data_IF_787181899959
#
_entry.id   IF_787181899959
#
_cell.length_a   1.000
_cell.length_b   1.000
_cell.length_c   1.000
_cell.angle_alpha   90.00
_cell.angle_beta   90.00
_cell.angle_gamma   90.00
#
_symmetry.space_group_name_H-M   'P 1'
#
loop_
_entity.id
_entity.type
_entity.pdbx_description
1 polymer ?
#
# COMPACT_ATOMS: atom_id res chain seq x y z
N UNK A 1 1.52 -5.80 25.52
CA UNK A 1 1.01 -4.78 24.25
C UNK A 1 1.73 -3.65 24.67
N UNK A 2 1.78 -2.44 24.97
CA UNK A 2 2.67 -1.63 25.61
C UNK A 2 4.15 -1.52 25.08
N UNK A 3 4.64 -2.71 25.30
CA UNK A 3 6.15 -2.70 24.94
C UNK A 3 6.40 -3.17 23.94
N UNK A 4 5.73 -3.63 23.00
CA UNK A 4 6.21 -3.42 21.69
C UNK A 4 6.26 -2.30 20.82
N UNK A 5 5.26 -1.66 21.11
CA UNK A 5 5.15 -0.27 20.43
C UNK A 5 6.28 0.65 20.57
N UNK A 6 6.21 0.80 21.71
CA UNK A 6 8.03 1.58 22.12
C UNK A 6 9.22 1.25 21.46
N UNK A 7 9.30 -0.02 21.31
CA UNK A 7 10.50 -0.81 20.53
C UNK A 7 10.27 -0.04 18.98
N UNK A 8 9.15 -0.66 18.49
CA UNK A 8 9.23 -0.22 16.57
C UNK A 8 9.08 1.34 16.74
N UNK A 9 8.58 2.28 17.30
CA UNK A 9 8.63 4.06 17.18
C UNK A 9 10.44 4.42 16.91
N UNK A 10 11.12 3.76 17.91
CA UNK A 10 12.29 3.93 18.05
C UNK A 10 13.12 3.35 16.34
N UNK A 11 12.59 2.29 15.72
CA UNK A 11 13.82 1.56 15.04
C UNK A 11 13.47 2.03 13.75
N UNK A 12 12.00 2.23 13.39
CA UNK A 12 11.15 2.81 11.72
C UNK A 12 11.13 4.34 11.64
N UNK A 13 11.09 5.15 12.59
CA UNK A 13 11.16 6.67 12.41
C UNK A 13 9.84 6.73 12.01
N UNK A 14 8.12 6.24 12.36
CA UNK A 14 7.22 5.77 11.54
C UNK A 14 6.53 7.25 12.50
N UNK A 15 7.33 8.95 11.34
CA UNK A 15 6.32 9.87 12.45
C UNK A 15 5.68 10.60 11.67
N UNK A 16 4.67 9.44 10.78
CA UNK A 16 3.14 10.29 10.30
C UNK A 16 2.34 8.84 9.88
N UNK A 17 0.99 9.43 10.54
CA UNK A 17 0.44 7.69 9.45
C UNK A 17 0.60 7.91 8.40
N UNK A 18 0.30 6.96 7.57
CA UNK A 18 0.34 6.46 6.21
C UNK A 18 -0.49 5.48 5.32
N UNK A 19 -0.81 5.84 4.22
CA UNK A 19 -2.07 5.21 4.08
C UNK A 19 -1.54 3.97 3.03
N UNK A 20 -1.64 2.56 3.53
CA UNK A 20 -1.35 1.35 3.24
C UNK A 20 -2.41 0.98 2.09
N UNK A 21 -1.88 0.19 0.99
CA UNK A 21 -2.64 -0.33 0.17
C UNK A 21 -2.68 -1.98 0.55
N UNK A 22 -3.57 -2.44 0.86
CA UNK A 22 -4.03 -3.62 0.93
C UNK A 22 -4.08 -4.68 -0.04
N UNK A 23 -3.40 -5.45 -0.91
CA UNK A 23 -3.61 -6.45 -2.19
C UNK A 23 -4.10 -7.84 -2.25
N UNK A 24 -3.53 -7.77 -1.32
CA UNK A 24 -3.71 -9.70 -0.43
C UNK A 24 -4.93 -10.01 -0.39
N UNK A 25 -5.24 -11.28 -1.34
CA UNK A 25 -6.79 -11.78 -0.98
C UNK A 25 -6.87 -12.08 0.40
N UNK A 26 -7.60 -12.03 1.18
CA UNK A 26 -8.26 -12.08 2.64
C UNK A 26 -8.26 -13.19 3.31
N UNK A 27 -7.35 -13.96 2.82
CA UNK A 27 -6.70 -15.49 3.47
C UNK A 27 -5.97 -15.83 3.88
N UNK A 28 -4.70 -14.55 3.25
CA UNK A 28 -3.26 -14.26 3.79
C UNK A 28 -3.22 -13.79 5.42
N UNK A 29 -2.54 -14.03 6.29
CA UNK A 29 -1.96 -13.54 7.96
C UNK A 29 -1.62 -12.17 7.83
N UNK A 30 -1.61 -11.11 6.78
CA UNK A 30 -1.15 -10.51 6.55
C UNK A 30 -1.98 -8.97 7.14
N UNK A 31 -3.39 -9.66 6.99
CA UNK A 31 -4.24 -8.73 7.19
C UNK A 31 -4.45 -8.02 8.66
N UNK A 32 -3.63 -9.29 9.53
CA UNK A 32 -3.74 -8.44 11.13
C UNK A 32 -2.44 -7.18 11.15
N UNK A 33 -1.49 -7.89 10.42
CA UNK A 33 0.11 -6.73 10.42
C UNK A 33 -0.37 -5.59 10.06
N UNK A 34 -1.32 -5.39 9.08
CA UNK A 34 -1.50 -4.27 8.35
C UNK A 34 -2.88 -3.48 9.32
N UNK A 35 -3.85 -3.95 9.72
CA UNK A 35 -4.70 -3.42 11.02
C UNK A 35 -3.78 -3.00 11.80
N UNK A 36 -2.82 -3.60 12.41
CA UNK A 36 -2.42 -3.48 14.25
C UNK A 36 -1.30 -1.77 13.49
N UNK A 37 -0.56 -1.76 12.20
CA UNK A 37 0.07 -0.63 11.25
C UNK A 37 -0.43 0.27 11.10
N UNK A 38 -1.51 0.53 10.94
CA UNK A 38 -2.70 1.38 10.08
C UNK A 38 -3.62 2.11 10.96
N UNK A 39 -3.92 1.35 12.11
CA UNK A 39 -5.03 1.73 13.24
C UNK A 39 -4.35 2.22 14.57
N UNK A 40 -2.77 1.45 14.87
CA UNK A 40 -1.95 1.64 16.07
C UNK A 40 -1.10 3.05 15.76
N UNK A 41 -1.19 3.63 14.74
CA UNK A 41 -0.42 4.78 14.54
C UNK A 41 -1.24 6.10 13.98
N UNK A 42 -2.12 5.78 13.52
CA UNK A 42 -3.72 6.79 12.97
C UNK A 42 -3.35 6.57 11.65
N UNK A 43 -2.56 5.53 11.30
CA UNK A 43 -3.17 5.56 9.23
C UNK A 43 -4.11 5.03 8.64
N UNK A 44 -4.19 4.74 7.57
CA UNK A 44 -5.79 4.35 6.73
C UNK A 44 -5.11 2.70 6.24
N UNK A 45 -6.01 1.57 6.53
CA UNK A 45 -5.79 0.68 5.45
C UNK A 45 -6.62 0.56 4.26
N UNK A 46 -6.58 1.00 3.10
CA UNK A 46 -7.40 0.79 1.82
C UNK A 46 -7.50 -0.57 1.17
N UNK A 47 -8.36 -1.39 1.33
CA UNK A 47 -8.69 -2.68 0.46
C UNK A 47 -8.86 -2.42 -0.82
N UNK A 48 -7.81 -3.05 -1.21
CA UNK A 48 -8.46 -2.74 -2.88
C UNK A 48 -9.07 -4.70 -3.16
N UNK A 49 -10.32 -3.98 -4.31
CA UNK A 49 -11.07 -5.12 -5.09
C UNK A 49 -10.14 -5.62 -5.84
N UNK A 50 -10.06 -7.11 -6.00
CA UNK A 50 -9.71 -7.95 -6.86
C UNK A 50 -10.01 -7.43 -8.60
N UNK A 51 -11.03 -7.27 -8.48
CA UNK A 51 -11.24 -6.49 -10.08
C UNK A 51 -10.35 -5.01 -10.64
N UNK A 52 -10.03 -4.37 -9.16
CA UNK A 52 -9.75 -3.00 -9.24
C UNK A 52 -8.02 -3.65 -9.60
N UNK A 53 -7.01 -4.30 -8.95
CA UNK A 53 -6.14 -4.50 -9.04
C UNK A 53 -5.75 -5.39 -10.23
N UNK A 54 -6.93 -5.95 -11.19
CA UNK A 54 -6.37 -6.49 -12.43
C UNK A 54 -6.85 -5.36 -13.49
N UNK A 55 -7.13 -4.13 -13.01
CA UNK A 55 -7.08 -2.61 -13.99
C UNK A 55 -6.16 -1.64 -13.76
N UNK A 56 -5.73 -1.38 -14.52
CA UNK A 56 -4.43 -0.46 -14.24
C UNK A 56 -5.13 1.06 -14.06
N UNK A 57 -6.08 1.50 -14.94
CA UNK A 57 -6.36 2.97 -14.76
C UNK A 57 -7.11 2.93 -13.61
N UNK A 58 -8.13 1.89 -13.38
CA UNK A 58 -8.91 2.01 -11.76
C UNK A 58 -7.85 1.70 -10.80
N UNK A 59 -7.12 0.87 -10.58
CA UNK A 59 -5.85 0.74 -9.75
C UNK A 59 -5.74 2.34 -9.39
N UNK A 60 -4.67 2.96 -9.94
CA UNK A 60 -4.15 4.42 -10.55
C UNK A 60 -4.97 5.37 -9.82
N UNK A 61 -6.27 5.23 -9.83
CA UNK A 61 -7.33 5.91 -9.39
C UNK A 61 -7.75 5.54 -7.88
N UNK A 62 -7.84 4.47 -7.31
CA UNK A 62 -7.48 4.34 -5.63
C UNK A 62 -6.72 4.17 -5.42
N UNK A 63 -5.27 4.49 -5.61
CA UNK A 63 -3.77 4.91 -5.00
C UNK A 63 -3.88 6.37 -4.91
N UNK A 64 -4.59 6.95 -5.88
CA UNK A 64 -4.38 8.71 -5.87
C UNK A 64 -5.29 9.24 -5.40
N UNK A 65 -6.88 8.72 -5.09
CA UNK A 65 -7.56 9.04 -4.17
C UNK A 65 -7.61 8.71 -3.04
N UNK A 66 -7.03 7.74 -2.33
CA UNK A 66 -7.55 7.47 -0.95
C UNK A 66 -5.54 7.62 -0.65
N UNK A 67 -4.95 8.55 -1.65
CA UNK A 67 -3.36 9.00 -1.11
C UNK A 67 -2.83 8.04 -1.08
N UNK A 68 -2.18 6.85 -1.43
CA UNK A 68 -1.94 6.20 -0.71
C UNK A 68 -0.11 6.12 -1.12
N UNK A 69 0.46 6.03 0.47
CA UNK A 69 1.74 6.39 0.42
C UNK A 69 2.63 5.72 0.84
N UNK A 70 1.97 3.92 0.88
CA UNK A 70 2.78 2.78 0.48
C UNK A 70 1.87 1.70 0.12
N UNK A 71 2.68 0.99 -0.89
CA UNK A 71 2.36 -0.03 -1.35
C UNK A 71 3.29 -1.33 -1.79
N UNK A 72 3.25 -2.68 -1.52
CA UNK A 72 4.00 -3.62 -1.97
C UNK A 72 3.18 -4.49 -3.08
N UNK A 73 3.95 -3.92 -4.47
CA UNK A 73 3.04 -4.94 -5.04
C UNK A 73 3.93 -6.28 -5.66
N UNK A 74 3.22 -7.07 -6.29
CA UNK A 74 3.79 -8.32 -6.80
C UNK A 74 4.42 -7.46 -8.20
N UNK A 75 5.05 -7.78 -9.01
CA UNK A 75 5.72 -7.87 -10.31
C UNK A 75 4.61 -7.97 -11.96
N UNK A 76 3.31 -9.12 -11.35
CA UNK A 76 2.01 -9.11 -12.15
C UNK A 76 1.54 -7.72 -12.01
N UNK A 77 1.69 -7.19 -10.95
CA UNK A 77 0.61 -5.94 -10.63
C UNK A 77 1.19 -4.75 -11.06
N UNK A 78 3.01 -4.60 -10.88
CA UNK A 78 3.48 -3.22 -10.75
C UNK A 78 3.51 -2.86 -12.61
N UNK A 79 3.97 -4.28 -12.98
CA UNK A 79 4.50 -3.91 -14.85
C UNK A 79 2.63 -3.35 -15.19
N UNK A 80 2.13 -4.16 -15.46
CA UNK A 80 0.49 -3.13 -16.16
C UNK A 80 0.73 -1.80 -15.55
N UNK A 81 0.68 -1.72 -14.06
CA UNK A 81 0.44 -0.10 -13.32
C UNK A 81 1.43 0.89 -14.25
N UNK A 82 2.57 0.66 -14.28
CA UNK A 82 3.63 1.23 -14.98
C UNK A 82 3.81 1.62 -16.58
N UNK A 83 3.29 0.57 -16.77
CA UNK A 83 3.54 0.94 -18.41
C UNK A 83 2.13 1.42 -19.18
N UNK A 84 1.05 1.41 -18.18
CA UNK A 84 -0.32 2.23 -18.34
C UNK A 84 -0.26 3.58 -18.20
N UNK A 85 0.60 3.97 -16.92
CA UNK A 85 0.92 5.15 -16.35
C UNK A 85 2.28 6.07 -17.78
N UNK A 86 2.98 5.31 -18.08
CA UNK A 86 3.72 6.56 -19.07
C UNK A 86 3.32 6.49 -20.41
N UNK A 87 2.15 5.38 -20.59
CA UNK A 87 1.76 5.47 -22.14
C UNK A 87 0.55 6.38 -21.65
N UNK A 88 0.09 6.98 -20.58
CA UNK A 88 -0.87 8.00 -19.99
C UNK A 88 -0.98 9.50 -19.73
N UNK A 89 1.12 9.28 -19.50
CA UNK A 89 1.53 10.63 -18.88
C UNK A 89 1.33 10.49 -17.58
N UNK A 90 0.61 9.61 -17.02
CA UNK A 90 0.57 9.81 -15.29
C UNK A 90 2.26 9.43 -14.66
N UNK A 91 2.01 9.86 -13.31
CA UNK A 91 2.92 9.42 -12.42
C UNK A 91 2.74 8.79 -10.75
N UNK A 92 3.78 8.46 -10.06
CA UNK A 92 3.80 7.63 -8.93
C UNK A 92 4.08 8.69 -7.76
N UNK A 93 4.29 9.78 -8.18
CA UNK A 93 5.33 10.64 -7.29
C UNK A 93 4.04 11.22 -6.28
N UNK A 94 3.19 10.49 -5.94
CA UNK A 94 2.01 10.75 -4.65
C UNK A 94 2.49 9.99 -3.54
N UNK A 95 3.19 8.94 -4.47
CA UNK A 95 3.21 8.04 -3.25
C UNK A 95 5.06 7.95 -2.59
N UNK A 96 4.54 8.12 -1.21
CA UNK A 96 6.07 8.16 -0.65
C UNK A 96 7.19 7.01 -0.54
N UNK A 97 6.28 5.41 -0.98
CA UNK A 97 7.48 4.47 -0.64
C UNK A 97 6.28 3.29 -1.92
N UNK A 98 7.26 2.72 -2.81
CA UNK A 98 6.47 1.57 -3.91
C UNK A 98 7.44 0.51 -3.40
N UNK A 99 6.94 -0.75 -2.90
CA UNK A 99 8.00 -2.12 -2.49
C UNK A 99 7.38 -2.44 -3.86
N UNK A 100 8.28 -3.97 -4.61
CA UNK A 100 7.78 -4.65 -5.48
C UNK A 100 8.51 -6.01 -5.20
N UNK A 101 7.46 -6.98 -4.66
CA UNK A 101 8.18 -8.17 -3.93
C UNK A 101 8.21 -9.21 -4.82
N UNK A 102 9.47 -10.11 -5.58
CA UNK A 102 9.07 -11.17 -5.99
C UNK A 102 7.94 -12.58 -4.99
N UNK A 103 7.16 -13.13 -5.15
CA UNK A 103 6.41 -14.45 -4.54
C UNK A 103 7.80 -15.26 -4.14
#
# INVERSE_FOLDING_TARGET
MMAVSAAWERLYALHKPLNHLQMAGFSFDVFSADLIRALGFGGTLVLCPRDTLMDPPALYRLLSEARIDFADFVPAVLNPLLAWAQETGHGLSFMSTVVCGSD
#
